data_IF_416897096719
#
_entry.id   IF_416897096719
#
_cell.length_a   1.000
_cell.length_b   1.000
_cell.length_c   1.000
_cell.angle_alpha   90.00
_cell.angle_beta   90.00
_cell.angle_gamma   90.00
#
_symmetry.space_group_name_H-M   'P 1'
#
loop_
_entity.id
_entity.type
_entity.pdbx_description
1 polymer ?
#
# COMPACT_ATOMS: atom_id res chain seq x y z
N UNK A 1 -9.74 -3.33 14.82
CA UNK A 1 -9.48 -1.83 14.51
C UNK A 1 -8.56 -1.61 13.27
N UNK A 2 -9.02 -0.92 11.90
CA UNK A 2 -8.68 -0.70 10.83
C UNK A 2 -7.98 0.70 10.86
N UNK A 3 -6.13 0.56 10.91
CA UNK A 3 -5.26 1.66 11.14
C UNK A 3 -4.90 2.23 10.16
N UNK A 4 -6.11 2.52 9.39
CA UNK A 4 -5.21 3.69 8.08
C UNK A 4 -4.08 4.71 8.97
N UNK A 5 -2.73 5.14 7.48
CA UNK A 5 -2.12 5.66 8.26
C UNK A 5 -1.53 5.37 9.20
N UNK A 6 -0.83 3.81 8.86
CA UNK A 6 0.68 3.73 9.86
C UNK A 6 1.84 3.76 9.09
N UNK A 7 2.24 4.29 7.59
CA UNK A 7 3.00 5.08 6.74
C UNK A 7 2.68 6.11 6.97
N UNK A 8 3.93 6.84 8.07
CA UNK A 8 3.33 8.53 8.09
C UNK A 8 4.32 9.44 6.79
N UNK A 9 3.53 10.48 6.66
CA UNK A 9 4.19 11.35 5.75
C UNK A 9 5.88 11.06 5.22
N UNK A 10 6.40 11.44 6.50
CA UNK A 10 7.69 11.32 6.37
C UNK A 10 8.29 10.28 5.96
N UNK A 11 7.88 8.57 6.24
CA UNK A 11 8.06 7.36 5.65
C UNK A 11 7.96 7.34 4.10
N UNK A 12 6.79 7.70 3.56
CA UNK A 12 6.13 7.93 2.98
C UNK A 12 7.09 8.96 1.52
N UNK A 13 7.40 10.00 2.16
CA UNK A 13 8.34 10.22 1.09
C UNK A 13 9.95 10.15 0.71
N UNK A 14 10.02 9.25 1.83
CA UNK A 14 11.77 8.44 1.72
C UNK A 14 11.54 7.38 0.58
N UNK A 15 10.28 6.66 0.96
CA UNK A 15 9.78 5.32 0.14
C UNK A 15 9.56 5.39 -1.48
N UNK A 16 8.59 6.63 -1.43
CA UNK A 16 7.84 6.74 -2.91
C UNK A 16 9.01 6.60 -3.99
N UNK A 17 10.63 7.35 -3.85
CA UNK A 17 10.92 7.66 -5.11
C UNK A 17 12.10 5.89 -5.69
N UNK A 18 12.15 5.08 -4.67
CA UNK A 18 12.02 4.00 -4.77
C UNK A 18 11.11 3.07 -5.17
N UNK A 19 10.20 3.06 -5.29
CA UNK A 19 8.88 2.78 -6.09
C UNK A 19 8.84 2.54 -7.94
N UNK A 20 8.54 1.26 -8.38
CA UNK A 20 8.89 1.46 -9.50
C UNK A 20 7.54 2.65 -10.28
N UNK A 21 7.94 3.44 -10.81
CA UNK A 21 7.61 4.78 -12.04
C UNK A 21 6.79 3.27 -12.73
N UNK A 22 5.37 4.08 -13.15
CA UNK A 22 4.76 3.54 -14.30
C UNK A 22 5.02 4.14 -15.82
N UNK A 23 5.99 4.86 -15.59
CA UNK A 23 6.58 5.87 -17.18
C UNK A 23 6.65 5.21 -17.86
N UNK A 24 5.89 4.96 -19.39
CA UNK A 24 6.63 3.98 -19.84
C UNK A 24 6.31 2.25 -20.38
N UNK A 25 5.15 2.07 -19.48
CA UNK A 25 4.91 0.56 -18.87
C UNK A 25 3.40 0.68 -19.54
N UNK A 26 3.29 -0.35 -21.24
CA UNK A 26 1.60 -0.51 -21.38
C UNK A 26 1.63 -1.17 -20.13
N UNK A 27 -0.06 -1.03 -19.31
CA UNK A 27 -0.89 -1.48 -18.39
C UNK A 27 -1.88 -1.36 -17.59
N UNK A 28 -2.41 -1.84 -17.08
CA UNK A 28 -3.52 -1.26 -16.15
C UNK A 28 -2.73 -0.29 -15.31
N UNK A 29 -3.53 0.74 -15.23
CA UNK A 29 -2.63 1.52 -13.49
C UNK A 29 -2.56 0.89 -12.34
N UNK A 30 -1.34 1.17 -12.07
CA UNK A 30 -1.13 0.65 -10.51
C UNK A 30 -2.43 1.41 -9.67
N UNK A 31 -2.75 0.85 -8.76
CA UNK A 31 -3.78 1.18 -7.39
C UNK A 31 -2.49 2.20 -6.98
N UNK A 32 -2.95 3.14 -5.73
CA UNK A 32 -1.86 3.82 -4.88
C UNK A 32 -1.15 3.36 -4.06
N UNK A 33 0.09 3.46 -4.10
CA UNK A 33 1.10 2.57 -3.99
C UNK A 33 1.51 2.91 -2.86
N UNK A 34 0.74 3.98 -1.81
CA UNK A 34 0.81 3.86 -0.44
C UNK A 34 -0.28 3.41 -0.04
N UNK A 35 -1.85 2.74 -0.33
CA UNK A 35 -2.72 2.65 -0.41
C UNK A 35 -2.36 0.81 -0.02
N UNK A 36 -1.60 -0.08 -1.35
CA UNK A 36 -1.17 -0.94 -1.46
C UNK A 36 0.07 -1.41 -0.03
N UNK A 37 0.75 -0.81 0.40
CA UNK A 37 1.62 -0.56 1.23
C UNK A 37 0.80 -0.43 3.00
N UNK A 38 0.18 0.21 2.94
CA UNK A 38 -0.78 0.18 3.72
C UNK A 38 -1.60 -1.26 4.27
N UNK A 39 -1.98 -1.48 3.29
CA UNK A 39 -2.80 -3.32 2.93
C UNK A 39 -1.77 -3.92 3.68
N UNK A 40 -0.27 -4.30 2.97
CA UNK A 40 0.89 -5.13 3.27
C UNK A 40 1.00 -4.71 4.99
N UNK A 41 1.25 -3.73 5.74
CA UNK A 41 1.36 -3.32 6.97
C UNK A 41 0.19 -3.85 7.77
N UNK A 42 -1.16 -3.84 6.96
CA UNK A 42 -2.07 -4.31 8.18
C UNK A 42 -1.91 -5.68 8.25
N UNK A 43 -2.09 -6.32 7.28
CA UNK A 43 -1.70 -7.81 7.27
C UNK A 43 -0.25 -8.49 7.90
N UNK A 44 0.53 -7.85 8.27
CA UNK A 44 1.93 -8.33 8.82
C UNK A 44 1.37 -8.35 9.84
N UNK A 45 0.55 -6.74 11.11
CA UNK A 45 0.17 -6.44 12.12
C UNK A 45 -0.91 -7.63 12.24
N UNK A 46 -1.81 -8.17 11.50
CA UNK A 46 -3.23 -8.73 11.80
C UNK A 46 -2.54 -10.24 11.85
N UNK A 47 -1.84 -10.91 10.77
CA UNK A 47 -1.39 -12.26 10.81
C UNK A 47 -2.67 -12.77 9.51
N UNK A 48 -3.69 -11.99 9.11
CA UNK A 48 -4.89 -12.66 8.54
C UNK A 48 -4.14 -12.77 6.99
N UNK A 49 -5.14 -13.75 5.88
CA UNK A 49 -4.70 -14.35 4.48
C UNK A 49 -5.23 -12.52 4.02
N UNK A 50 -4.74 -12.60 2.94
CA UNK A 50 -5.19 -11.70 1.83
C UNK A 50 -6.54 -11.44 1.43
N UNK A 51 -7.34 -12.63 1.37
CA UNK A 51 -8.78 -13.06 1.51
C UNK A 51 -9.46 -11.78 2.11
N UNK A 52 -9.16 -11.98 3.82
CA UNK A 52 -9.27 -11.14 4.54
C UNK A 52 -9.26 -9.68 4.65
N UNK A 53 -9.06 -9.17 3.35
CA UNK A 53 -8.09 -8.00 3.60
C UNK A 53 -9.17 -6.88 3.28
N UNK A 54 -9.42 -5.89 4.34
CA UNK A 54 -10.60 -4.79 4.20
C UNK A 54 -10.82 -4.36 2.93
N UNK A 55 -12.10 -4.00 2.66
CA UNK A 55 -12.37 -2.97 1.28
C UNK A 55 -11.26 -2.08 0.94
N UNK A 56 -11.37 -0.86 2.09
CA UNK A 56 -10.92 -0.04 2.78
C UNK A 56 -9.45 0.27 1.60
N UNK A 57 -8.62 -0.96 1.51
CA UNK A 57 -7.59 -1.28 1.07
C UNK A 57 -7.83 -1.40 -0.53
N UNK A 58 -8.66 -1.23 -0.80
CA UNK A 58 -9.45 -1.69 -2.41
C UNK A 58 -9.62 -2.75 -3.55
#
# INVERSE_FOLDING_TARGET
>A
MLRTGVISDELWELIEPELPSHVGRRGRRWRDHRLVLEAIAWRFRTGSPWRDLPEEFG
#
